data_IF_195591823496
#
_entry.id   IF_195591823496
#
_cell.length_a   1.000
_cell.length_b   1.000
_cell.length_c   1.000
_cell.angle_alpha   90.00
_cell.angle_beta   90.00
_cell.angle_gamma   90.00
#
_symmetry.space_group_name_H-M   'P 1'
#
loop_
_entity.id
_entity.type
_entity.pdbx_description
1 polymer ?
#
# COMPACT_ATOMS: atom_id res chain seq x y z
N UNK A 1 -6.71 27.23 36.36
CA UNK A 1 -7.34 26.48 34.82
C UNK A 1 -6.55 27.31 33.57
N UNK A 2 -6.10 26.90 33.05
CA UNK A 2 -5.40 27.64 32.08
C UNK A 2 -4.68 27.06 31.18
N UNK A 3 -4.82 25.76 30.75
CA UNK A 3 -3.99 24.69 29.99
C UNK A 3 -4.67 24.24 28.75
N UNK A 4 -5.58 24.52 27.92
CA UNK A 4 -6.48 23.51 27.17
C UNK A 4 -6.00 24.37 25.81
N UNK A 5 -5.98 25.74 25.66
CA UNK A 5 -5.56 26.75 24.73
C UNK A 5 -4.59 26.33 23.77
N UNK A 6 -3.01 25.97 24.43
CA UNK A 6 -2.50 25.01 23.46
C UNK A 6 -2.27 24.07 22.42
N UNK A 7 -3.07 23.03 22.83
CA UNK A 7 -3.40 22.07 22.08
C UNK A 7 -4.00 21.82 20.99
N UNK A 8 -5.09 22.53 21.33
CA UNK A 8 -6.53 23.10 20.36
C UNK A 8 -5.71 23.65 18.59
N UNK A 9 -4.54 24.73 19.02
CA UNK A 9 -4.05 25.29 18.05
C UNK A 9 -3.06 24.31 17.11
N UNK A 10 -2.45 23.58 17.92
CA UNK A 10 -1.65 22.58 17.04
C UNK A 10 -2.63 21.91 15.64
N UNK A 11 -3.84 21.18 16.67
CA UNK A 11 -4.44 20.13 15.51
C UNK A 11 -5.49 21.23 14.39
N UNK A 12 -5.83 22.66 14.94
CA UNK A 12 -6.56 23.25 13.76
C UNK A 12 -5.01 23.44 12.80
N UNK A 13 -4.23 23.95 12.39
CA UNK A 13 -3.08 24.08 12.19
C UNK A 13 -3.02 22.94 10.90
N UNK A 14 -3.01 21.36 10.92
CA UNK A 14 -2.94 20.15 10.56
C UNK A 14 -4.18 20.24 9.47
N UNK A 15 -5.21 20.71 9.75
CA UNK A 15 -7.06 20.61 9.28
C UNK A 15 -6.82 21.60 8.04
N UNK A 16 -5.88 22.85 8.43
CA UNK A 16 -5.71 24.06 7.10
C UNK A 16 -4.62 23.55 6.52
N UNK A 17 -3.99 22.97 6.64
CA UNK A 17 -2.31 22.60 6.40
C UNK A 17 -2.63 22.11 4.67
N UNK A 18 -2.04 22.86 3.70
CA UNK A 18 -1.84 22.57 1.96
C UNK A 18 -1.87 21.70 1.77
N UNK A 19 -0.51 21.23 2.36
CA UNK A 19 0.44 20.00 2.19
C UNK A 19 -0.42 18.35 2.15
N UNK A 20 -1.05 19.29 3.78
CA UNK A 20 -1.60 17.61 4.08
C UNK A 20 -2.81 17.61 3.07
N UNK A 21 -3.61 19.00 2.93
CA UNK A 21 -4.68 18.54 2.22
C UNK A 21 -4.77 17.98 0.42
N UNK A 22 -3.68 18.13 0.24
CA UNK A 22 -2.87 17.82 -0.87
C UNK A 22 -2.95 16.79 -1.05
N UNK A 23 -1.84 15.90 -0.03
CA UNK A 23 -1.46 14.89 -0.23
C UNK A 23 -3.00 13.55 0.16
N UNK A 24 -3.92 14.21 0.91
CA UNK A 24 -5.55 13.49 0.86
C UNK A 24 -6.27 13.66 -0.38
N UNK A 25 -6.23 14.36 -1.34
CA UNK A 25 -6.77 14.65 -2.57
C UNK A 25 -5.81 13.86 -3.67
N UNK A 26 -4.45 13.21 -3.28
CA UNK A 26 -3.85 12.32 -4.23
C UNK A 26 -4.19 11.07 -3.75
N UNK A 27 -4.31 10.73 -1.94
CA UNK A 27 -4.74 9.51 -1.70
C UNK A 27 -6.60 8.78 -2.27
N UNK A 28 -7.66 10.24 -2.52
CA UNK A 28 -8.40 9.96 -2.79
C UNK A 28 -8.61 9.67 -4.70
N UNK A 29 -7.26 10.66 -5.18
CA UNK A 29 -7.20 10.25 -6.90
C UNK A 29 -6.50 9.03 -6.93
N UNK A 30 -5.58 9.18 -6.52
CA UNK A 30 -4.82 7.90 -6.69
C UNK A 30 -4.01 6.79 -5.89
N UNK A 31 -5.02 6.16 -4.92
CA UNK A 31 -4.53 5.84 -3.78
C UNK A 31 -3.45 4.59 -3.90
N UNK A 32 -3.22 3.93 -4.83
CA UNK A 32 -2.04 3.25 -5.24
C UNK A 32 -0.83 3.59 -5.60
N UNK A 33 -0.62 5.24 -5.87
CA UNK A 33 0.26 6.21 -6.24
C UNK A 33 0.35 6.37 -4.80
N UNK A 34 -0.61 6.92 -4.08
CA UNK A 34 0.05 7.29 -2.80
C UNK A 34 0.28 6.28 -1.77
N UNK A 35 -0.39 5.00 -1.98
CA UNK A 35 0.37 3.84 -1.13
C UNK A 35 1.99 3.33 -1.58
N UNK A 36 2.01 3.78 -2.70
CA UNK A 36 3.59 3.21 -3.25
C UNK A 36 4.61 4.34 -2.70
N UNK A 37 4.29 5.48 -2.65
CA UNK A 37 4.89 6.82 -2.08
C UNK A 37 4.37 6.63 -0.34
N UNK A 38 4.05 6.03 0.00
CA UNK A 38 3.98 6.02 1.48
C UNK A 38 5.12 4.93 1.84
N UNK A 39 4.98 3.93 0.75
CA UNK A 39 5.68 2.38 1.25
C UNK A 39 6.92 3.13 1.51
N UNK A 40 7.27 3.49 -0.07
CA UNK A 40 8.62 4.35 -0.38
C UNK A 40 9.52 4.76 0.85
N UNK A 41 8.92 6.12 1.61
CA UNK A 41 9.41 6.54 2.46
C UNK A 41 9.39 5.85 3.99
N UNK A 42 8.40 4.99 3.98
CA UNK A 42 8.35 4.30 5.27
C UNK A 42 9.82 2.93 4.90
N UNK A 43 10.14 2.68 3.89
CA UNK A 43 11.06 1.65 3.34
C UNK A 43 12.23 2.38 3.46
N UNK A 44 12.47 3.10 2.82
CA UNK A 44 13.78 4.01 2.46
C UNK A 44 14.38 4.90 4.26
N UNK A 45 13.46 5.09 5.28
CA UNK A 45 13.82 5.90 6.11
C UNK A 45 13.45 4.97 7.63
N UNK A 46 12.42 4.82 7.68
CA UNK A 46 11.66 4.01 8.89
C UNK A 46 12.02 2.79 9.01
N UNK A 47 11.95 1.58 8.30
CA UNK A 47 12.10 0.28 8.38
C UNK A 47 13.91 0.10 8.54
N UNK A 48 15.03 1.23 7.62
CA UNK A 48 16.05 0.81 8.13
C UNK A 48 16.55 1.12 9.16
N UNK A 49 15.74 2.36 9.83
CA UNK A 49 16.23 3.02 11.34
C UNK A 49 15.56 1.81 12.22
N UNK A 50 14.53 0.97 12.08
CA UNK A 50 13.89 0.13 12.83
C UNK A 50 15.41 -1.19 13.11
N UNK A 51 15.16 -1.41 11.69
CA UNK A 51 16.24 -3.06 12.09
C UNK A 51 17.77 -2.64 12.47
N UNK A 52 18.10 -1.29 12.35
CA UNK A 52 19.53 -0.99 12.56
C UNK A 52 19.49 -0.60 14.15
N UNK A 53 18.33 -0.16 15.11
CA UNK A 53 18.05 -0.20 16.53
C UNK A 53 17.93 -1.41 17.15
N UNK A 54 17.55 -2.69 16.50
CA UNK A 54 17.31 -4.03 16.65
C UNK A 54 18.73 -4.48 17.33
N UNK A 55 18.86 -4.83 18.96
CA UNK A 55 19.67 -5.74 19.22
C UNK A 55 20.20 -6.94 18.81
N UNK A 56 21.68 -7.35 18.94
CA UNK A 56 21.51 -8.86 18.43
C UNK A 56 21.44 -9.38 17.48
N UNK A 57 20.81 -8.55 15.89
CA UNK A 57 21.14 -8.77 14.84
C UNK A 57 22.36 -8.85 14.10
N UNK A 58 22.36 -9.68 13.38
CA UNK A 58 24.21 -9.70 12.63
C UNK A 58 23.74 -8.42 11.68
N UNK A 59 24.92 -7.90 11.28
CA UNK A 59 25.36 -7.15 10.69
C UNK A 59 24.75 -6.98 9.41
N UNK A 60 25.04 -8.73 8.63
CA UNK A 60 25.06 -8.80 7.18
C UNK A 60 23.48 -8.94 7.04
N UNK A 61 22.93 -9.37 7.64
CA UNK A 61 21.61 -9.52 8.01
C UNK A 61 20.55 -8.75 8.13
N UNK A 62 21.08 -7.45 8.66
CA UNK A 62 20.90 -6.21 8.64
C UNK A 62 20.46 -5.61 7.26
N UNK A 63 21.71 -5.55 6.43
CA UNK A 63 22.17 -5.14 5.34
C UNK A 63 21.06 -5.55 4.53
N UNK A 64 21.00 -7.14 4.82
CA UNK A 64 20.03 -7.33 3.54
C UNK A 64 18.67 -6.61 3.54
N UNK A 65 18.23 -7.14 4.87
CA UNK A 65 16.74 -6.59 5.36
C UNK A 65 16.46 -5.76 4.19
N UNK A 66 17.50 -4.69 4.83
CA UNK A 66 17.35 -2.66 4.68
C UNK A 66 17.46 -2.34 2.89
N UNK A 67 18.27 -3.75 2.23
CA UNK A 67 18.23 -4.03 0.52
C UNK A 67 17.60 -4.41 0.20
N UNK A 68 16.51 -5.51 0.77
CA UNK A 68 15.36 -5.92 0.14
C UNK A 68 14.19 -4.97 0.57
N UNK A 69 14.26 -4.23 1.68
CA UNK A 69 13.13 -3.40 1.57
C UNK A 69 13.05 -2.13 0.56
N UNK A 70 14.20 -1.41 0.80
CA UNK A 70 14.49 -0.37 -0.52
C UNK A 70 14.11 -0.68 -1.94
N UNK A 71 15.15 -1.86 -2.46
CA UNK A 71 14.62 -2.60 -3.58
C UNK A 71 13.35 -3.21 -4.19
N UNK A 72 12.46 -3.07 -3.05
CA UNK A 72 10.59 -4.02 -3.18
C UNK A 72 9.83 -2.83 -3.47
N UNK A 73 10.49 -1.50 -2.35
CA UNK A 73 9.43 -0.28 -2.59
C UNK A 73 9.90 0.77 -3.81
N UNK A 74 11.22 0.31 -4.15
CA UNK A 74 11.81 1.14 -5.67
C UNK A 74 11.09 -0.02 -6.55
N UNK A 75 11.18 -0.79 -6.41
CA UNK A 75 10.19 -1.31 -7.90
C UNK A 75 8.62 -1.07 -7.99
N UNK A 76 8.35 -1.36 -6.53
CA UNK A 76 6.89 -0.99 -6.17
C UNK A 76 6.33 0.52 -6.91
N UNK A 77 7.34 1.09 -6.46
CA UNK A 77 6.75 2.66 -7.01
C UNK A 77 7.06 3.05 -7.72
N UNK A 78 7.93 2.64 -8.76
CA UNK A 78 8.35 2.52 -10.57
C UNK A 78 6.85 2.04 -11.17
N UNK A 79 6.78 0.81 -10.95
CA UNK A 79 5.75 0.03 -11.51
C UNK A 79 4.45 0.50 -11.42
N UNK A 80 3.98 0.70 -10.01
CA UNK A 80 2.74 1.91 -10.09
C UNK A 80 2.58 2.93 -10.66
N UNK A 81 3.81 3.58 -10.74
CA UNK A 81 3.76 4.97 -11.08
C UNK A 81 3.30 4.96 -12.68
N UNK A 82 4.26 4.00 -13.21
CA UNK A 82 3.54 3.97 -14.35
C UNK A 82 2.44 3.27 -14.95
N UNK A 83 1.77 2.23 -14.12
CA UNK A 83 0.93 1.90 -14.70
C UNK A 83 -0.42 2.43 -13.84
N UNK A 84 -0.41 3.03 -12.70
CA UNK A 84 -1.40 3.41 -12.19
C UNK A 84 -2.12 5.00 -12.34
N UNK A 85 -0.93 6.01 -13.40
CA UNK A 85 -1.25 7.10 -13.76
C UNK A 85 -2.31 6.78 -14.85
N UNK A 86 -2.52 5.96 -16.18
CA UNK A 86 -3.00 6.02 -17.07
C UNK A 86 -4.73 5.94 -16.50
N UNK A 87 -4.57 4.70 -15.42
CA UNK A 87 -5.73 4.09 -14.57
C UNK A 87 -6.22 5.75 -13.94
N UNK A 88 -5.86 6.28 -13.48
CA UNK A 88 -6.21 7.53 -12.60
C UNK A 88 -7.01 8.38 -13.46
N UNK A 89 -6.50 8.83 -14.88
CA UNK A 89 -6.44 9.49 -15.78
C UNK A 89 -7.65 9.45 -16.71
N UNK A 90 -7.75 8.00 -16.89
CA UNK A 90 -9.02 7.44 -17.49
C UNK A 90 -10.57 7.16 -16.75
N UNK A 91 -9.91 7.47 -15.12
CA UNK A 91 -11.16 7.40 -13.96
C UNK A 91 -11.83 8.88 -13.93
N UNK A 92 -10.94 9.79 -14.16
CA UNK A 92 -11.29 11.24 -14.52
C UNK A 92 -11.60 11.57 -15.85
N UNK A 93 -11.04 11.18 -16.93
CA UNK A 93 -11.83 11.34 -17.81
C UNK A 93 -13.62 10.75 -17.93
N UNK A 94 -13.98 9.96 -17.17
CA UNK A 94 -15.27 8.96 -16.68
C UNK A 94 -16.13 10.35 -16.10
N UNK A 95 -15.31 10.35 -14.83
CA UNK A 95 -16.10 11.99 -14.08
C UNK A 95 -16.35 13.44 -14.69
N UNK A 96 -15.36 13.68 -15.69
CA UNK A 96 -15.74 14.32 -15.37
C UNK A 96 -16.76 14.68 -17.35
N UNK A 97 -16.99 13.71 -18.21
CA UNK A 97 -17.88 13.36 -19.02
C UNK A 97 -18.77 12.02 -18.92
N UNK A 98 -19.04 11.49 -17.75
CA UNK A 98 -19.96 10.06 -17.79
C UNK A 98 -21.07 9.34 -18.99
N UNK A 99 -21.31 10.76 -19.51
CA UNK A 99 -22.46 10.03 -20.70
C UNK A 99 -21.66 9.47 -21.58
N UNK A 100 -20.41 9.86 -21.80
CA UNK A 100 -19.29 9.65 -23.35
C UNK A 100 -18.64 7.71 -22.81
N UNK A 101 -19.02 7.36 -21.31
CA UNK A 101 -18.56 6.36 -21.17
C UNK A 101 -19.36 5.19 -20.19
N UNK A 102 -20.19 5.60 -20.02
CA UNK A 102 -21.56 4.81 -19.13
C UNK A 102 -22.96 4.81 -19.49
N UNK A 103 -23.23 4.35 -19.36
CA UNK A 103 -24.85 3.74 -19.75
C UNK A 103 -25.58 4.82 -19.07
N UNK A 104 -26.37 5.02 -19.58
CA UNK A 104 -27.23 6.28 -18.87
C UNK A 104 -28.27 5.26 -17.77
N UNK A 105 -28.55 3.99 -17.75
CA UNK A 105 -28.58 3.33 -16.46
C UNK A 105 -27.54 3.27 -15.44
N UNK A 106 -26.54 3.22 -15.66
CA UNK A 106 -25.63 3.11 -14.57
C UNK A 106 -25.31 4.49 -14.15
N UNK A 107 -25.47 5.41 -14.89
CA UNK A 107 -25.67 6.43 -14.07
C UNK A 107 -26.12 6.69 -13.34
N UNK A 108 -27.81 6.69 -13.78
CA UNK A 108 -29.29 6.84 -12.72
C UNK A 108 -28.58 5.98 -11.23
N UNK A 109 -28.40 4.54 -11.84
CA UNK A 109 -28.01 3.51 -10.75
C UNK A 109 -26.85 4.23 -9.46
N UNK A 110 -26.15 4.85 -10.11
CA UNK A 110 -24.82 5.42 -8.66
C UNK A 110 -25.33 6.88 -8.38
N UNK A 111 -26.26 7.41 -9.29
CA UNK A 111 -26.52 9.13 -8.83
C UNK A 111 -27.87 8.91 -8.12
N UNK A 112 -28.61 7.52 -7.85
CA UNK A 112 -29.87 7.50 -7.22
C UNK A 112 -30.63 8.06 -5.92
N UNK A 113 -29.26 8.37 -5.23
CA UNK A 113 -28.94 9.27 -3.80
C UNK A 113 -28.48 10.53 -3.72
N UNK A 114 -27.37 10.84 -5.10
CA UNK A 114 -26.20 11.51 -4.93
C UNK A 114 -26.64 12.53 -6.31
N UNK A 115 -26.16 14.55 -6.31
CA UNK A 115 -26.17 14.94 -7.39
C UNK A 115 -25.52 14.65 -8.20
N UNK A 116 -24.18 13.93 -8.02
CA UNK A 116 -23.46 13.93 -8.94
C UNK A 116 -22.74 12.45 -8.55
N UNK A 117 -21.75 11.80 -9.51
CA UNK A 117 -21.23 10.56 -9.93
C UNK A 117 -19.92 10.31 -8.68
N UNK A 118 -19.11 11.32 -8.39
CA UNK A 118 -18.08 11.62 -7.47
C UNK A 118 -18.57 11.66 -6.27
N UNK A 119 -19.68 12.01 -5.83
CA UNK A 119 -20.23 12.07 -4.67
C UNK A 119 -21.33 10.57 -4.29
N UNK A 120 -21.09 9.65 -4.90
CA UNK A 120 -21.98 8.17 -4.35
C UNK A 120 -20.27 7.60 -4.08
N UNK A 121 -20.92 6.91 -2.71
CA UNK A 121 -20.04 6.02 -2.06
C UNK A 121 -19.99 4.75 -2.75
N UNK A 122 -20.71 4.13 -3.85
CA UNK A 122 -20.61 3.01 -4.77
C UNK A 122 -19.87 3.47 -5.44
N UNK A 123 -20.15 4.00 -6.50
CA UNK A 123 -19.32 4.55 -7.32
C UNK A 123 -17.58 4.68 -7.19
N UNK A 124 -17.72 5.76 -5.76
CA UNK A 124 -16.36 5.61 -5.68
C UNK A 124 -15.24 4.56 -4.98
N UNK A 125 -16.21 3.52 -4.47
CA UNK A 125 -15.91 1.79 -4.38
C UNK A 125 -15.56 1.05 -5.45
N UNK A 126 -16.15 1.15 -6.49
CA UNK A 126 -15.86 0.54 -7.79
C UNK A 126 -14.99 1.12 -8.58
N UNK A 127 -14.63 2.77 -8.39
CA UNK A 127 -13.77 3.19 -8.70
C UNK A 127 -12.19 2.93 -8.40
N UNK A 128 -12.32 2.88 -7.03
CA UNK A 128 -11.10 2.34 -5.85
C UNK A 128 -10.88 1.33 -6.52
N UNK A 129 -11.66 -0.34 -6.51
CA UNK A 129 -11.42 -1.07 -7.49
C UNK A 129 -10.38 -1.17 -7.98
N UNK A 130 -10.35 -0.50 -9.30
CA UNK A 130 -9.79 -0.49 -10.25
C UNK A 130 -8.42 0.52 -10.25
N UNK A 131 -8.02 1.65 -9.01
CA UNK A 131 -7.37 2.21 -8.54
C UNK A 131 -6.30 1.55 -7.60
N UNK A 132 -7.02 0.69 -6.40
CA UNK A 132 -5.85 -0.43 -5.54
C UNK A 132 -5.89 -1.34 -5.88
N UNK A 133 -6.83 -1.49 -7.00
CA UNK A 133 -7.02 -3.50 -7.26
C UNK A 133 -5.74 -3.48 -8.54
N UNK A 134 -5.04 -1.93 -9.07
CA UNK A 134 -3.38 -2.03 -9.29
C UNK A 134 -2.33 -3.16 -8.85
N UNK A 135 -2.53 -2.80 -7.68
CA UNK A 135 -1.55 -3.48 -6.56
C UNK A 135 -1.83 -4.74 -6.49
N UNK A 136 -2.86 -5.83 -7.16
CA UNK A 136 -2.55 -7.10 -7.10
C UNK A 136 -2.22 -7.73 -8.62
N UNK A 137 -2.37 -6.71 -9.50
CA UNK A 137 -1.56 -6.90 -11.05
C UNK A 137 -0.06 -6.61 -10.91
N UNK A 138 0.30 -5.73 -10.23
CA UNK A 138 1.92 -5.47 -10.09
C UNK A 138 2.42 -6.35 -8.76
N UNK A 139 1.97 -7.17 -8.08
CA UNK A 139 2.49 -7.85 -7.07
C UNK A 139 3.30 -8.99 -7.55
N UNK A 140 3.40 -9.94 -8.63
CA UNK A 140 4.10 -10.36 -9.02
C UNK A 140 4.80 -9.70 -9.78
N UNK A 141 5.27 -9.19 -10.88
CA UNK A 141 6.06 -8.20 -11.18
C UNK A 141 6.98 -7.46 -9.91
N UNK A 142 6.43 -6.65 -9.44
CA UNK A 142 7.17 -6.37 -8.26
C UNK A 142 7.77 -7.07 -7.28
N UNK A 143 7.64 -8.60 -7.50
CA UNK A 143 8.51 -9.68 -6.70
C UNK A 143 9.32 -9.96 -7.39
N UNK A 144 9.25 -9.71 -8.40
CA UNK A 144 10.25 -10.70 -9.68
C UNK A 144 11.28 -8.95 -9.80
N UNK A 145 10.98 -8.39 -9.85
CA UNK A 145 11.81 -6.99 -9.93
C UNK A 145 12.85 -6.65 -8.54
N UNK A 146 11.76 -6.94 -7.22
CA UNK A 146 12.66 -7.23 -6.11
C UNK A 146 14.16 -8.08 -5.60
N UNK A 147 13.70 -9.52 -6.57
CA UNK A 147 14.54 -10.50 -6.33
C UNK A 147 15.20 -10.14 -7.63
N UNK A 148 15.44 -9.57 -8.45
CA UNK A 148 16.61 -8.90 -9.55
C UNK A 148 17.15 -7.99 -9.27
N UNK A 149 16.73 -7.15 -8.73
CA UNK A 149 17.42 -5.51 -8.06
C UNK A 149 17.87 -5.53 -6.93
N UNK A 150 17.88 -6.65 -6.09
CA UNK A 150 18.73 -6.90 -4.27
C UNK A 150 19.97 -7.37 -4.62
N UNK A 151 20.97 -7.85 -5.56
CA UNK A 151 22.01 -8.11 -5.44
C UNK A 151 23.13 -6.25 -5.90
N UNK A 152 21.81 -5.58 -6.94
CA UNK A 152 22.02 -3.97 -6.99
C UNK A 152 22.17 -2.88 -6.17
N UNK A 153 21.60 -3.38 -5.41
CA UNK A 153 21.42 -2.73 -4.11
C UNK A 153 22.10 -2.88 -2.90
N UNK A 154 22.37 -4.22 -2.95
CA UNK A 154 23.62 -4.38 -2.05
C UNK A 154 24.65 -4.12 -2.78
N UNK A 155 25.18 -4.00 -3.66
CA UNK A 155 26.51 -3.38 -4.10
C UNK A 155 26.50 -2.16 -3.87
N UNK A 156 25.71 -1.69 -4.20
CA UNK A 156 25.21 0.40 -4.52
C UNK A 156 25.19 0.81 -2.50
N UNK A 157 24.96 0.10 -2.27
CA UNK A 157 24.79 0.54 -0.50
C UNK A 157 25.75 -0.11 0.65
N UNK A 158 25.86 -1.01 0.03
CA UNK A 158 26.41 -2.00 1.58
C UNK A 158 27.80 -2.10 0.19
N UNK A 159 28.65 -2.07 -0.25
CA UNK A 159 29.77 -2.31 -1.09
C UNK A 159 30.49 -3.70 -1.12
N UNK A 160 29.41 -4.57 -1.33
CA UNK A 160 29.52 -6.04 -1.40
C UNK A 160 30.40 -6.46 -2.64
N UNK A 161 31.14 -7.57 -2.68
CA UNK A 161 31.88 -8.04 -4.16
C UNK A 161 30.84 -8.26 -5.06
N UNK A 162 31.36 -8.73 -6.11
CA UNK A 162 30.53 -8.81 -7.54
C UNK A 162 30.40 -10.35 -7.74
N UNK A 163 28.90 -10.45 -7.39
CA UNK A 163 28.39 -12.08 -7.91
C UNK A 163 28.24 -12.18 -9.25
N UNK A 164 28.57 -13.21 -10.27
CA UNK A 164 28.26 -12.94 -11.57
C UNK A 164 26.98 -12.72 -12.04
N UNK A 165 26.87 -12.08 -12.97
CA UNK A 165 25.39 -11.46 -13.71
C UNK A 165 24.71 -12.25 -14.44
N UNK A 166 23.25 -12.83 -13.97
CA UNK A 166 22.35 -13.40 -14.88
C UNK A 166 21.59 -12.69 -15.22
N UNK A 167 21.47 -12.24 -16.38
CA UNK A 167 20.37 -11.72 -17.30
C UNK A 167 19.03 -11.46 -16.83
N UNK A 168 18.80 -9.89 -16.34
CA UNK A 168 17.68 -9.26 -16.19
C UNK A 168 16.30 -9.56 -17.15
N UNK A 169 15.83 -10.31 -17.30
CA UNK A 169 14.56 -10.27 -18.38
C UNK A 169 13.95 -8.92 -18.90
N UNK A 170 14.14 -8.41 -19.24
CA UNK A 170 13.22 -7.00 -19.98
C UNK A 170 11.52 -6.92 -19.92
N UNK A 171 11.60 -6.64 -18.87
CA UNK A 171 10.21 -6.18 -19.55
C UNK A 171 9.41 -4.84 -19.80
N UNK A 172 8.75 -5.12 -21.01
CA UNK A 172 8.47 -3.99 -21.67
C UNK A 172 6.91 -3.98 -21.55
N UNK A 173 6.62 -2.43 -20.86
CA UNK A 173 5.10 -2.38 -20.71
C UNK A 173 5.10 -1.03 -22.01
N UNK A 174 4.32 -1.75 -22.88
CA UNK A 174 3.39 -0.81 -23.83
C UNK A 174 2.39 -0.29 -23.45
N UNK A 175 2.50 1.01 -23.25
CA UNK A 175 0.66 1.60 -23.13
C UNK A 175 -0.21 1.87 -23.94
N UNK A 176 -1.40 1.62 -23.58
CA UNK A 176 -2.36 1.46 -24.11
C UNK A 176 -3.04 2.88 -24.60
N UNK A 177 -3.76 3.39 -25.19
CA UNK A 177 -4.06 4.72 -25.34
C UNK A 177 -5.71 4.70 -24.43
N UNK A 178 -5.15 6.13 -23.68
CA UNK A 178 -6.05 6.47 -22.40
C UNK A 178 -7.50 6.78 -22.79
N UNK A 179 -7.80 6.47 -23.85
CA UNK A 179 -9.46 6.44 -24.24
C UNK A 179 -9.69 5.07 -24.35
N UNK A 180 -9.02 4.19 -25.14
CA UNK A 180 -9.46 2.83 -24.96
C UNK A 180 -9.45 2.37 -23.56
N UNK A 181 -8.58 2.70 -22.82
CA UNK A 181 -8.68 2.46 -21.14
C UNK A 181 -10.18 2.83 -20.66
N UNK A 182 -10.49 4.32 -20.75
CA UNK A 182 -11.55 4.42 -20.37
C UNK A 182 -12.79 3.96 -20.42
N UNK A 183 -12.74 3.80 -21.52
CA UNK A 183 -14.09 2.60 -22.32
C UNK A 183 -13.92 1.29 -21.63
N UNK A 184 -12.52 0.71 -21.40
CA UNK A 184 -12.71 -0.50 -20.94
C UNK A 184 -13.31 -0.75 -19.25
N UNK A 185 -12.81 0.55 -18.98
CA UNK A 185 -13.41 0.70 -17.31
C UNK A 185 -15.02 1.01 -17.16
N UNK A 186 -15.21 1.81 -18.04
CA UNK A 186 -16.59 2.03 -18.53
C UNK A 186 -17.63 0.92 -18.28
N UNK A 187 -17.21 0.19 -19.63
CA UNK A 187 -17.86 -1.15 -19.76
C UNK A 187 -17.53 -1.85 -18.40
N UNK A 188 -16.97 -1.91 -17.72
CA UNK A 188 -17.19 -2.83 -16.02
C UNK A 188 -17.82 -2.13 -15.60
N UNK A 189 -17.75 -1.22 -15.24
CA UNK A 189 -18.81 -0.37 -14.32
C UNK A 189 -20.53 -0.81 -14.57
N UNK A 190 -20.85 -1.03 -15.88
CA UNK A 190 -21.69 -0.70 -16.70
C UNK A 190 -22.35 -2.50 -16.41
N UNK A 191 -21.59 -2.57 -15.29
CA UNK A 191 -21.85 -4.56 -15.66
C UNK A 191 -22.37 -4.59 -14.40
N UNK A 192 -23.61 -5.33 -14.72
CA UNK A 192 -24.84 -5.22 -12.85
C UNK A 192 -24.23 -6.05 -11.74
N UNK A 193 -23.08 -6.94 -11.96
CA UNK A 193 -22.63 -7.09 -10.98
C UNK A 193 -21.62 -6.75 -10.17
N UNK A 194 -20.74 -5.29 -10.91
CA UNK A 194 -19.63 -4.61 -10.65
C UNK A 194 -20.74 -3.42 -9.55
N UNK A 195 -21.94 -3.01 -10.24
CA UNK A 195 -22.63 -2.35 -9.43
C UNK A 195 -22.99 -2.67 -7.96
N UNK A 196 -23.95 -3.97 -8.51
CA UNK A 196 -24.14 -4.99 -7.01
C UNK A 196 -23.09 -4.98 -6.06
N UNK A 197 -22.08 -5.10 -6.49
CA UNK A 197 -21.08 -5.59 -5.60
C UNK A 197 -20.81 -4.19 -5.14
N UNK A 198 -20.62 -3.10 -5.64
CA UNK A 198 -19.90 -1.70 -4.96
C UNK A 198 -21.48 -1.12 -4.36
N UNK A 199 -22.39 -1.62 -4.60
CA UNK A 199 -23.81 -0.73 -3.23
C UNK A 199 -23.72 -1.62 -2.30
N UNK A 200 -23.45 -2.90 -2.52
CA UNK A 200 -23.31 -4.31 -1.03
C UNK A 200 -21.79 -3.98 -0.12
N UNK A 201 -21.15 -3.25 -0.68
CA UNK A 201 -19.51 -3.13 0.30
C UNK A 201 -19.20 -1.72 0.22
N UNK A 202 -19.92 -0.76 -0.57
CA UNK A 202 -19.99 0.81 -0.29
C UNK A 202 -19.48 0.97 0.96
N UNK A 203 -19.88 0.65 2.36
CA UNK A 203 -19.58 1.02 3.67
C UNK A 203 -18.46 0.29 4.65
N UNK A 204 -18.20 -0.79 3.67
CA UNK A 204 -17.63 -2.00 3.96
C UNK A 204 -15.55 -1.30 4.19
N UNK A 205 -14.82 -1.90 4.63
CA UNK A 205 -13.60 -1.38 4.76
C UNK A 205 -12.89 -2.64 3.69
N UNK A 206 -13.51 -2.21 2.57
CA UNK A 206 -13.02 -3.11 1.33
C UNK A 206 -11.71 -2.96 0.57
N UNK A 207 -11.20 -1.44 0.92
CA UNK A 207 -9.64 -0.65 0.87
C UNK A 207 -8.57 -1.77 2.11
N UNK A 208 -9.17 -1.80 2.90
CA UNK A 208 -8.15 -2.39 3.26
C UNK A 208 -8.13 -4.02 2.89
N UNK A 209 -9.42 -4.92 2.68
CA UNK A 209 -9.23 -5.92 2.44
C UNK A 209 -8.61 -6.26 1.01
N UNK A 210 -8.82 -5.37 -0.29
CA UNK A 210 -7.58 -5.26 -1.13
C UNK A 210 -5.72 -5.28 -0.86
N UNK A 211 -6.02 -4.08 -0.16
CA UNK A 211 -4.52 -4.38 0.39
C UNK A 211 -3.80 -5.41 0.95
N UNK A 212 -4.65 -5.90 1.58
CA UNK A 212 -4.24 -7.22 2.46
C UNK A 212 -4.02 -8.37 1.96
N UNK A 213 -4.93 -8.59 0.96
CA UNK A 213 -4.82 -9.51 -0.42
C UNK A 213 -3.29 -9.11 -1.16
N UNK A 214 -3.24 -7.94 -1.56
CA UNK A 214 -2.53 -7.56 -1.87
C UNK A 214 -0.51 -7.66 -1.52
N UNK A 215 -0.53 -7.44 0.32
CA UNK A 215 0.42 -8.11 0.39
C UNK A 215 0.70 -9.30 0.56
N UNK A 216 -0.38 -10.19 0.86
CA UNK A 216 -0.19 -11.70 1.18
C UNK A 216 0.19 -12.00 -0.29
N UNK A 217 -0.25 -11.27 -1.31
CA UNK A 217 0.04 -12.11 -3.27
C UNK A 217 1.46 -11.39 -3.11
N UNK A 218 1.45 -11.01 -2.74
CA UNK A 218 3.04 -10.35 -2.81
C UNK A 218 4.51 -11.06 -2.39
N UNK A 219 4.11 -11.44 -1.36
CA UNK A 219 4.57 -11.98 0.19
C UNK A 219 4.74 -13.90 -0.40
N UNK A 220 3.60 -14.07 -0.93
CA UNK A 220 3.67 -15.62 -1.50
C UNK A 220 4.17 -15.89 -3.10
N UNK A 221 4.24 -14.58 -3.42
CA UNK A 221 5.07 -14.82 -4.67
C UNK A 221 6.90 -14.28 -4.44
N UNK A 222 6.58 -13.44 -3.39
CA UNK A 222 8.39 -13.48 -2.85
C UNK A 222 8.88 -14.90 -2.46
N UNK A 223 8.30 -15.53 -1.77
CA UNK A 223 8.62 -16.80 -1.36
C UNK A 223 8.89 -17.55 -2.33
N UNK A 224 8.00 -17.73 -3.39
CA UNK A 224 8.30 -18.56 -4.38
C UNK A 224 9.89 -18.22 -4.78
N UNK A 225 9.68 -16.51 -5.75
CA UNK A 225 10.83 -16.49 -5.89
C UNK A 225 12.24 -16.50 -5.51
N UNK A 226 12.40 -16.77 -3.80
CA UNK A 226 13.19 -17.13 -3.02
C UNK A 226 13.41 -18.31 -3.08
N UNK A 227 12.44 -19.40 -2.92
CA UNK A 227 12.87 -20.42 -3.02
C UNK A 227 13.79 -21.10 -4.52
N UNK A 228 13.34 -20.60 -5.81
CA UNK A 228 13.62 -20.79 -6.97
C UNK A 228 14.94 -20.12 -7.62
N UNK A 229 15.18 -19.05 -6.39
CA UNK A 229 16.75 -17.96 -7.36
C UNK A 229 17.46 -19.36 -6.50
N UNK A 230 18.24 -19.16 -7.54
CA UNK A 230 20.28 -20.03 -7.15
C UNK A 230 21.15 -18.60 -6.80
N UNK A 231 20.81 -17.33 -6.64
CA UNK A 231 21.67 -16.49 -5.70
C UNK A 231 20.98 -16.38 -4.64
N UNK A 232 20.83 -16.63 -3.75
CA UNK A 232 20.66 -16.49 -2.89
C UNK A 232 21.15 -17.84 -1.84
N UNK A 233 21.83 -18.00 -0.95
CA UNK A 233 22.40 -19.48 -0.23
C UNK A 233 21.37 -19.85 0.39
N UNK A 234 21.26 -21.09 0.53
CA UNK A 234 19.68 -22.15 0.98
C UNK A 234 19.64 -21.84 2.26
N UNK A 235 20.92 -21.72 3.19
CA UNK A 235 20.37 -21.46 4.46
C UNK A 235 19.97 -20.12 4.67
N UNK A 236 20.25 -19.08 4.15
CA UNK A 236 19.42 -17.72 4.00
C UNK A 236 17.81 -17.80 3.42
N UNK A 237 17.54 -18.70 2.48
CA UNK A 237 16.26 -18.61 1.84
C UNK A 237 14.88 -19.23 2.73
N UNK A 238 15.58 -19.84 4.07
CA UNK A 238 14.71 -20.17 4.86
C UNK A 238 14.41 -18.74 6.08
N UNK A 239 15.32 -18.52 6.72
CA UNK A 239 15.14 -17.06 6.98
C UNK A 239 14.56 -16.24 6.44
N UNK A 240 15.20 -15.94 5.22
CA UNK A 240 13.49 -14.96 4.70
C UNK A 240 12.83 -15.35 4.60
N UNK A 241 12.05 -16.43 4.34
CA UNK A 241 10.93 -17.06 3.91
C UNK A 241 10.05 -16.64 5.29
N UNK A 242 10.65 -17.36 6.48
CA UNK A 242 10.02 -17.25 7.57
C UNK A 242 9.74 -16.06 8.10
N UNK A 243 10.63 -14.74 7.82
CA UNK A 243 10.33 -13.67 8.20
C UNK A 243 9.72 -12.71 7.40
N UNK A 244 9.71 -13.04 6.15
CA UNK A 244 8.35 -12.53 5.18
C UNK A 244 7.29 -12.75 5.75
N UNK A 245 6.79 -14.24 5.83
CA UNK A 245 5.82 -15.03 6.01
C UNK A 245 5.21 -14.33 6.93
N UNK A 246 5.95 -14.65 8.16
CA UNK A 246 5.58 -14.24 9.46
C UNK A 246 4.67 -12.44 9.66
N UNK A 247 6.06 -12.04 9.10
CA UNK A 247 6.09 -10.29 9.04
C UNK A 247 4.26 -10.20 8.36
N UNK A 248 4.20 -10.46 7.28
CA UNK A 248 2.91 -10.08 6.18
C UNK A 248 1.65 -10.56 7.16
N UNK A 249 1.93 -11.79 8.16
CA UNK A 249 0.62 -12.35 8.50
C UNK A 249 0.91 -11.46 10.19
N UNK A 250 1.52 -10.88 10.37
CA UNK A 250 1.67 -10.23 11.63
C UNK A 250 1.20 -9.18 11.78
N UNK A 251 1.45 -8.38 10.36
CA UNK A 251 0.96 -6.75 9.83
C UNK A 251 -0.62 -7.11 9.44
N UNK A 252 -1.13 -7.88 8.85
CA UNK A 252 -2.46 -8.18 8.56
C UNK A 252 -3.50 -8.10 9.70
N UNK A 253 -3.05 -9.65 10.78
CA UNK A 253 -3.72 -9.51 11.78
C UNK A 253 -3.65 -7.80 12.58
N UNK A 254 -2.56 -7.74 12.96
CA UNK A 254 -2.35 -6.25 13.43
C UNK A 254 -3.08 -4.97 13.33
N UNK A 255 -3.21 -5.20 12.10
CA UNK A 255 -3.53 -3.75 10.55
C UNK A 255 -5.24 -3.66 11.26
N UNK A 256 -5.85 -4.77 10.86
CA UNK A 256 -7.38 -5.24 11.59
C UNK A 256 -7.84 -4.88 12.46
N UNK A 257 -7.23 -5.44 13.75
CA UNK A 257 -7.03 -4.99 14.99
C UNK A 257 -6.73 -3.13 15.39
N UNK A 258 -6.10 -2.60 14.65
CA UNK A 258 -5.68 -1.11 14.91
C UNK A 258 -6.67 -0.13 14.19
N UNK A 259 -7.53 -0.89 12.97
CA UNK A 259 -8.17 -0.52 12.07
C UNK A 259 -9.65 -0.32 12.86
N UNK A 260 -9.88 -1.60 13.79
CA UNK A 260 -11.15 -1.31 14.46
C UNK A 260 -11.53 -0.66 15.48
N UNK A 261 -9.68 -0.76 16.37
CA UNK A 261 -9.49 0.34 17.60
C UNK A 261 -9.09 2.06 17.41
N UNK A 262 -9.24 2.31 15.80
CA UNK A 262 -8.84 3.57 15.62
C UNK A 262 -9.69 3.98 14.48
N UNK A 263 -11.19 3.02 14.98
CA UNK A 263 -12.10 4.08 13.97
C UNK A 263 -12.93 4.91 14.77
N UNK A 264 -13.49 4.99 15.83
CA UNK A 264 -14.24 6.08 16.59
C UNK A 264 -13.11 7.22 16.38
N UNK A 265 -11.75 7.20 16.56
CA UNK A 265 -10.71 8.48 16.53
C UNK A 265 -10.46 9.15 14.94
N UNK A 266 -10.84 8.01 14.38
CA UNK A 266 -11.17 8.50 12.75
C UNK A 266 -12.18 9.79 12.57
N UNK A 267 -13.40 9.15 13.21
CA UNK A 267 -14.25 9.33 12.75
C UNK A 267 -14.21 10.96 13.51
N UNK A 268 -14.02 10.75 14.62
CA UNK A 268 -14.31 12.26 14.96
C UNK A 268 -13.34 13.45 14.25
N UNK A 269 -11.70 12.83 13.89
CA UNK A 269 -11.02 13.56 12.81
C UNK A 269 -11.69 13.84 11.52
N UNK A 270 -12.29 13.17 11.57
CA UNK A 270 -12.97 13.36 9.97
C UNK A 270 -13.92 14.67 10.29
N UNK A 271 -15.13 14.60 11.34
CA UNK A 271 -15.92 15.82 11.54
C UNK A 271 -15.27 16.87 11.81
N UNK A 272 -14.36 16.91 12.45
CA UNK A 272 -13.36 17.88 13.35
C UNK A 272 -12.61 18.40 11.83
N UNK A 273 -12.15 17.85 10.68
CA UNK A 273 -12.09 17.99 9.73
C UNK A 273 -12.86 19.09 8.79
N UNK A 274 -13.84 18.10 8.35
CA UNK A 274 -15.08 18.73 7.85
C UNK A 274 -15.53 20.11 8.67
N UNK A 275 -15.43 20.45 9.51
CA UNK A 275 -15.92 21.65 10.57
C UNK A 275 -14.88 22.84 10.06
N UNK A 276 -14.32 22.77 10.20
CA UNK A 276 -12.78 23.70 9.95
C UNK A 276 -12.53 23.51 8.63
N UNK A 277 -13.24 23.10 7.38
CA UNK A 277 -13.04 23.17 6.10
C UNK A 277 -14.45 23.77 5.51
N UNK A 278 -15.31 23.87 6.31
CA UNK A 278 -17.12 23.92 6.15
C UNK A 278 -17.10 24.72 4.79
N UNK A 279 -17.26 24.82 3.74
CA UNK A 279 -17.12 25.83 2.55
C UNK A 279 -16.95 25.56 1.69
N UNK A 280 -15.86 24.42 1.37
CA UNK A 280 -14.53 24.78 0.83
C UNK A 280 -15.06 23.42 -0.13
N UNK A 281 -14.25 23.29 -1.66
CA UNK A 281 -15.03 22.64 -2.64
C UNK A 281 -14.65 21.39 -2.62
N UNK A 282 -14.18 20.65 -1.63
CA UNK A 282 -12.71 19.63 -2.25
C UNK A 282 -13.04 19.02 -0.67
N UNK A 283 -13.56 19.55 -0.10
CA UNK A 283 -13.86 18.55 1.86
C UNK A 283 -14.12 16.88 1.19
N UNK A 284 -15.44 16.67 1.06
CA UNK A 284 -15.44 14.97 0.44
C UNK A 284 -14.65 14.94 -0.11
N UNK A 285 -13.39 14.90 -0.79
CA UNK A 285 -12.81 14.14 -1.72
C UNK A 285 -11.73 13.84 -0.60
N UNK A 286 -11.02 15.45 0.31
CA UNK A 286 -10.31 14.73 0.91
C UNK A 286 -10.71 14.07 2.17
N UNK A 287 -11.94 13.95 2.71
CA UNK A 287 -12.45 13.16 3.38
C UNK A 287 -12.40 11.48 2.65
N UNK A 288 -12.78 11.28 1.41
CA UNK A 288 -12.09 10.18 0.88
C UNK A 288 -10.73 9.58 1.13
N UNK A 289 -9.68 11.25 0.77
CA UNK A 289 -8.51 10.83 0.84
C UNK A 289 -8.35 10.14 2.55
N UNK A 290 -9.04 10.68 3.37
CA UNK A 290 -8.29 10.13 4.62
C UNK A 290 -9.16 8.64 4.84
N UNK A 291 -10.55 8.51 4.26
CA UNK A 291 -10.37 6.88 4.36
C UNK A 291 -9.37 5.78 3.97
N UNK A 292 -8.53 6.30 2.54
CA UNK A 292 -7.81 5.28 1.44
C UNK A 292 -6.62 5.59 2.79
N UNK A 293 -5.96 6.83 3.18
CA UNK A 293 -5.04 7.07 3.70
C UNK A 293 -4.88 6.09 5.17
N UNK A 294 -5.68 6.22 5.81
CA UNK A 294 -5.95 5.35 7.03
C UNK A 294 -5.18 3.83 6.92
N UNK A 295 -6.11 2.98 6.45
CA UNK A 295 -5.39 1.64 6.13
C UNK A 295 -3.68 1.46 5.66
N UNK A 296 -3.48 2.74 4.40
CA UNK A 296 -2.29 2.42 3.77
C UNK A 296 -1.01 2.83 5.25
N UNK A 297 -1.29 3.88 6.16
CA UNK A 297 -0.58 4.62 7.13
C UNK A 297 -0.43 3.48 8.24
N UNK A 298 -1.59 2.91 8.72
CA UNK A 298 -1.96 1.75 9.83
C UNK A 298 -0.88 0.49 9.23
N UNK A 299 -1.27 0.00 8.31
CA UNK A 299 -0.48 -0.93 7.72
C UNK A 299 0.94 -0.71 7.60
N UNK A 300 1.38 0.84 7.12
CA UNK A 300 2.48 0.91 6.84
C UNK A 300 3.40 0.82 8.25
N UNK A 301 2.86 1.60 9.28
CA UNK A 301 3.64 1.87 10.40
C UNK A 301 3.27 0.83 11.41
N UNK A 302 2.68 -0.21 10.77
CA UNK A 302 2.86 -2.04 11.89
C UNK A 302 3.91 -2.31 10.92
N UNK A 303 4.21 -2.53 9.58
CA UNK A 303 5.07 -3.58 9.20
C UNK A 303 6.60 -2.79 8.77
N UNK A 304 6.59 -1.51 9.24
CA UNK A 304 7.57 -0.66 8.87
C UNK A 304 8.55 -0.34 9.94
N UNK A 305 7.31 -0.34 11.18
CA UNK A 305 8.22 0.32 12.35
C UNK A 305 7.67 -0.92 13.29
N UNK A 306 6.54 -1.32 13.55
CA UNK A 306 6.36 -2.43 14.69
C UNK A 306 7.55 -4.06 14.38
N UNK A 307 6.72 -4.67 13.23
CA UNK A 307 7.22 -6.13 12.67
C UNK A 307 8.63 -5.84 12.77
N UNK A 308 9.62 -5.00 12.49
CA UNK A 308 10.73 -5.44 12.42
C UNK A 308 11.49 -5.85 13.86
N UNK A 309 11.05 -5.42 14.98
CA UNK A 309 11.35 -5.36 16.31
C UNK A 309 10.67 -6.76 16.35
N UNK A 310 9.39 -6.68 16.53
CA UNK A 310 8.76 -8.14 16.82
C UNK A 310 9.61 -9.42 16.17
N UNK A 311 9.67 -9.57 14.77
CA UNK A 311 10.53 -10.27 14.29
C UNK A 311 11.77 -10.85 14.01
N UNK A 312 12.58 -9.87 14.87
CA UNK A 312 14.06 -9.82 15.07
C UNK A 312 13.83 -10.61 16.91
N UNK A 313 12.98 -10.31 17.54
CA UNK A 313 13.26 -10.80 18.43
C UNK A 313 12.50 -12.27 18.70
N UNK A 314 11.60 -12.83 17.48
CA UNK A 314 11.02 -13.92 18.03
C UNK A 314 12.12 -14.81 16.69
N UNK A 315 12.69 -14.43 15.90
CA UNK A 315 13.71 -15.45 15.34
C UNK A 315 14.87 -15.48 16.27
N UNK A 316 15.39 -14.91 17.08
CA UNK A 316 15.78 -15.21 18.34
C UNK A 316 15.49 -16.04 19.08
N UNK A 317 14.73 -15.84 19.95
CA UNK A 317 14.30 -16.80 20.42
C UNK A 317 14.03 -18.35 19.96
N UNK A 318 13.86 -18.42 18.42
CA UNK A 318 13.47 -19.90 17.34
C UNK A 318 15.01 -20.46 17.56
N UNK A 319 16.48 -19.77 17.21
CA UNK A 319 17.42 -20.07 17.03
C UNK A 319 18.10 -20.17 18.41
N UNK A 320 17.88 -19.70 19.64
CA UNK A 320 18.22 -20.31 20.65
C UNK A 320 17.17 -21.94 21.29
N UNK A 321 16.01 -22.07 20.50
CA UNK A 321 15.82 -23.16 20.75
C UNK A 321 16.64 -24.25 20.46
N UNK A 322 17.02 -24.56 18.79
CA UNK A 322 16.92 -25.29 18.30
C UNK A 322 18.78 -25.48 18.76
N UNK A 323 19.40 -24.44 19.10
CA UNK A 323 21.15 -25.15 19.77
C UNK A 323 20.52 -25.24 21.15
N UNK A 324 19.58 -25.48 22.04
CA UNK A 324 19.07 -26.12 22.87
C UNK A 324 18.93 -27.53 22.77
N UNK A 325 18.62 -27.75 21.48
CA UNK A 325 18.00 -29.01 21.47
C UNK A 325 19.38 -29.91 20.65
N UNK A 326 19.83 -29.63 20.10
CA UNK A 326 21.48 -29.94 19.60
C UNK A 326 22.55 -30.70 20.36
N UNK A 327 22.67 -29.80 21.63
CA UNK A 327 23.07 -30.00 23.01
C UNK A 327 23.31 -30.81 23.90
N UNK A 328 22.17 -31.48 23.38
CA UNK A 328 21.15 -32.65 24.31
C UNK A 328 20.91 -33.89 23.65
N UNK A 329 21.86 -33.90 22.07
CA UNK A 329 22.07 -35.37 21.13
C UNK A 329 23.16 -35.52 21.60
#
# INVERSE_FOLDING_TARGET
>A
MKVNSQRDISFKSIYTNKAFKRSLELASDNGALFSAATILGFSTCVRPAAIWFTPKSDKENKKFACAKSISSSGAGFALTYAISKPFANSIKKIDNAPEKYLKQDTIKFFTKNEDKLTHSKSYNLATQMFKLGLGLAIAMPKAILTSAGLPYVMRGLFHQKKQEDTSARNISFKGKSQNKLANGIGKVLDKNWMQKFSERFKDSNFPMHIIAATDALTTATFIHQTNISNKIPEDRKHALNYNTGISTALSIVSSYSLDKLTQKPTEKFIENFKHANKGLPNVEKQVDGIRIAKPILLMGCVYYMLIPFISTFLAECATHVDIGSATKS
#
